data_IF_493655364865
#
_entry.id   IF_493655364865
#
_cell.length_a   1.000
_cell.length_b   1.000
_cell.length_c   1.000
_cell.angle_alpha   90.00
_cell.angle_beta   90.00
_cell.angle_gamma   90.00
#
_symmetry.space_group_name_H-M   'P 1'
#
loop_
_entity.id
_entity.type
_entity.pdbx_description
1 polymer ?
#
# COMPACT_ATOMS: atom_id res chain seq x y z
N UNK A 1 -21.73 -20.66 -8.66
CA UNK A 1 -21.28 -19.66 -7.30
C UNK A 1 -21.26 -18.42 -7.69
N UNK A 2 -21.78 -17.01 -7.10
CA UNK A 2 -21.39 -15.71 -7.32
C UNK A 2 -20.67 -15.51 -6.84
N UNK A 3 -20.17 -14.20 -7.25
CA UNK A 3 -18.79 -13.41 -6.69
C UNK A 3 -19.52 -12.27 -5.89
N UNK A 4 -18.61 -13.08 -4.53
CA UNK A 4 -19.14 -12.03 -3.30
C UNK A 4 -18.64 -10.39 -3.17
N UNK A 5 -17.39 -10.56 -3.49
CA UNK A 5 -16.89 -9.47 -3.51
C UNK A 5 -15.65 -8.54 -4.10
N UNK A 6 -14.44 -8.37 -4.63
CA UNK A 6 -13.34 -7.85 -4.91
C UNK A 6 -12.79 -7.50 -4.25
N UNK A 7 -11.62 -8.03 -4.12
CA UNK A 7 -9.98 -7.68 -3.28
C UNK A 7 -9.09 -6.79 -4.47
N UNK A 8 -8.43 -6.47 -3.63
CA UNK A 8 -6.98 -6.00 -4.41
C UNK A 8 -6.18 -6.35 -3.82
N UNK A 9 -4.96 -7.04 -4.70
CA UNK A 9 -3.90 -8.18 -4.63
C UNK A 9 -2.82 -7.32 -5.65
N UNK A 10 -1.81 -6.80 -4.61
CA UNK A 10 -0.64 -6.80 -5.31
C UNK A 10 0.59 -7.86 -5.40
N UNK A 11 1.36 -8.04 -6.34
CA UNK A 11 2.45 -8.57 -6.19
C UNK A 11 3.47 -7.97 -5.22
N UNK A 12 4.30 -8.96 -4.12
CA UNK A 12 5.23 -9.17 -3.55
C UNK A 12 6.25 -9.17 -3.90
N UNK A 13 6.66 -8.11 -5.28
CA UNK A 13 8.09 -8.02 -6.23
C UNK A 13 9.53 -8.21 -5.53
N UNK A 14 8.90 -7.77 -4.35
CA UNK A 14 10.60 -7.76 -3.18
C UNK A 14 10.85 -9.22 -2.83
N UNK A 15 9.60 -9.54 -2.36
CA UNK A 15 9.80 -10.75 -1.80
C UNK A 15 9.83 -12.08 -3.05
N UNK A 16 9.77 -11.77 -4.17
CA UNK A 16 9.28 -12.29 -5.22
C UNK A 16 10.68 -12.43 -5.92
N UNK A 17 11.43 -11.52 -5.43
CA UNK A 17 13.01 -11.04 -6.54
C UNK A 17 12.51 -11.07 -7.82
N UNK A 18 11.25 -10.11 -8.26
CA UNK A 18 11.52 -9.45 -9.62
C UNK A 18 12.58 -8.66 -9.80
N UNK A 19 12.68 -8.40 -11.35
CA UNK A 19 13.80 -7.48 -11.48
C UNK A 19 12.96 -6.50 -12.53
N UNK A 20 13.71 -5.35 -12.68
CA UNK A 20 13.59 -4.40 -13.44
C UNK A 20 13.90 -4.61 -14.98
N UNK A 21 14.08 -5.77 -15.46
CA UNK A 21 14.03 -6.10 -16.98
C UNK A 21 12.93 -5.88 -17.66
N UNK A 22 12.19 -5.69 -17.58
CA UNK A 22 10.97 -5.54 -18.44
C UNK A 22 11.03 -4.03 -19.31
N UNK A 23 10.88 -3.88 -20.44
CA UNK A 23 10.28 -2.77 -20.70
C UNK A 23 8.80 -2.24 -22.02
N UNK A 24 8.12 -0.98 -21.33
CA UNK A 24 7.05 -1.20 -22.06
C UNK A 24 6.81 0.60 -22.65
N UNK A 25 6.20 0.68 -23.70
CA UNK A 25 5.60 1.99 -23.90
C UNK A 25 4.55 2.23 -22.63
N UNK A 26 5.44 3.41 -22.53
CA UNK A 26 4.25 4.12 -21.61
C UNK A 26 2.57 4.92 -22.69
N UNK A 27 1.73 4.36 -21.99
CA UNK A 27 0.33 4.38 -22.32
C UNK A 27 -0.61 5.90 -21.80
N UNK A 28 -1.01 6.86 -23.18
CA UNK A 28 -1.40 7.88 -22.32
C UNK A 28 -2.91 8.50 -23.22
N UNK A 29 -3.60 8.60 -22.10
CA UNK A 29 -4.95 8.85 -23.01
C UNK A 29 -5.48 7.49 -23.95
N UNK A 30 -5.26 6.26 -23.34
CA UNK A 30 -5.54 4.79 -24.43
C UNK A 30 -4.44 4.88 -25.22
N UNK A 31 -3.94 6.05 -25.75
CA UNK A 31 -2.56 5.84 -26.80
C UNK A 31 -1.09 4.86 -26.31
N UNK A 32 -0.49 4.29 -27.05
CA UNK A 32 0.83 4.40 -27.08
C UNK A 32 1.71 5.22 -27.56
N UNK A 33 2.65 6.21 -26.57
CA UNK A 33 3.36 7.02 -26.73
C UNK A 33 4.81 6.02 -27.20
N UNK A 34 5.76 7.11 -27.54
CA UNK A 34 6.79 6.47 -28.24
C UNK A 34 7.88 6.50 -27.43
N UNK A 35 7.36 7.15 -26.02
CA UNK A 35 8.53 7.06 -24.57
C UNK A 35 8.24 5.32 -24.38
N UNK A 36 9.58 5.10 -23.92
CA UNK A 36 9.76 3.38 -23.40
C UNK A 36 9.83 3.72 -22.26
N UNK A 37 10.06 2.87 -20.81
CA UNK A 37 10.11 2.96 -19.55
C UNK A 37 10.23 1.82 -19.35
N UNK A 38 11.60 1.08 -18.06
CA UNK A 38 11.69 0.62 -17.45
C UNK A 38 9.96 -0.16 -16.45
N UNK A 39 10.09 -1.55 -16.72
CA UNK A 39 9.07 -2.28 -16.07
C UNK A 39 9.45 -3.65 -15.16
N UNK A 40 9.10 -3.38 -14.07
CA UNK A 40 8.66 -4.70 -13.19
C UNK A 40 8.69 -5.96 -13.92
N UNK A 41 9.39 -6.82 -14.24
CA UNK A 41 9.15 -8.55 -14.65
C UNK A 41 8.68 -9.02 -13.28
N UNK A 42 7.58 -9.20 -13.79
CA UNK A 42 7.14 -10.60 -12.38
C UNK A 42 7.78 -12.33 -12.73
N UNK A 43 8.49 -12.44 -11.33
CA UNK A 43 8.56 -13.55 -11.34
C UNK A 43 7.28 -14.58 -11.11
N UNK A 44 7.36 -15.82 -11.51
CA UNK A 44 6.24 -16.71 -11.19
C UNK A 44 6.13 -17.70 -9.77
N UNK A 45 6.79 -16.82 -8.74
CA UNK A 45 6.42 -16.81 -7.45
C UNK A 45 4.89 -15.85 -7.01
N UNK A 46 4.38 -17.08 -6.68
CA UNK A 46 3.06 -16.73 -5.80
C UNK A 46 3.27 -16.16 -4.69
N UNK A 47 3.57 -14.76 -4.45
CA UNK A 47 3.55 -13.58 -3.00
C UNK A 47 2.87 -12.63 -3.60
N UNK A 48 1.83 -12.13 -2.55
CA UNK A 48 0.88 -11.13 -3.18
C UNK A 48 0.51 -10.97 -1.70
N UNK A 49 0.44 -9.79 -1.80
CA UNK A 49 0.20 -8.68 -0.62
C UNK A 49 -1.38 -7.99 -1.04
N UNK A 50 -1.70 -7.86 0.28
CA UNK A 50 -3.73 -7.67 0.18
C UNK A 50 -3.43 -6.61 0.87
N UNK A 51 -4.39 -5.57 0.43
CA UNK A 51 -4.59 -3.90 1.14
C UNK A 51 -5.56 -4.05 2.11
N UNK A 52 -5.56 -4.92 3.29
CA UNK A 52 -6.37 -4.89 4.75
C UNK A 52 -6.85 -3.82 5.08
N UNK A 53 -7.42 -2.53 4.43
CA UNK A 53 -7.53 -1.01 4.42
C UNK A 53 -7.72 -0.35 3.19
N UNK A 54 -8.25 -1.28 2.13
CA UNK A 54 -8.67 -0.91 0.65
C UNK A 54 -10.02 -0.23 1.27
N UNK A 55 -10.51 0.95 1.07
CA UNK A 55 -12.04 1.68 1.19
C UNK A 55 -13.42 1.26 1.15
N UNK A 56 -13.20 -0.05 -0.09
CA UNK A 56 -14.88 -0.37 -0.53
C UNK A 56 -14.89 -2.18 0.29
N UNK A 57 -13.82 -2.41 0.98
CA UNK A 57 -13.59 -4.13 1.20
C UNK A 57 -13.12 -4.46 2.03
N UNK A 58 -12.38 -3.40 3.28
CA UNK A 58 -11.45 -3.95 4.53
C UNK A 58 -12.47 -4.07 5.43
N UNK A 59 -14.10 -4.43 5.39
CA UNK A 59 -14.62 -5.07 6.70
C UNK A 59 -15.12 -6.17 6.29
N UNK A 60 -15.45 -6.52 4.43
CA UNK A 60 -15.57 -7.59 4.51
C UNK A 60 -14.19 -8.61 4.47
N UNK A 61 -13.11 -8.14 3.98
CA UNK A 61 -11.85 -8.55 4.33
C UNK A 61 -11.89 -9.22 5.53
N UNK A 62 -12.21 -8.29 6.54
CA UNK A 62 -11.49 -8.82 8.21
C UNK A 62 -12.91 -9.63 8.70
N UNK A 63 -13.77 -9.93 7.95
CA UNK A 63 -14.88 -10.94 8.23
C UNK A 63 -14.45 -12.15 7.54
N UNK A 64 -13.92 -12.36 6.57
CA UNK A 64 -13.30 -13.60 5.85
C UNK A 64 -12.09 -13.99 6.60
N UNK A 65 -11.16 -13.34 6.73
CA UNK A 65 -10.04 -13.46 7.37
C UNK A 65 -9.42 -13.72 8.89
N UNK A 66 -8.83 -14.50 9.56
CA UNK A 66 -8.63 -14.88 11.10
C UNK A 66 -7.96 -13.47 11.74
N UNK A 67 -8.65 -13.77 12.37
CA UNK A 67 -8.57 -12.41 13.51
C UNK A 67 -6.81 -12.16 13.98
N UNK A 68 -5.93 -13.28 14.00
CA UNK A 68 -4.45 -13.13 13.77
C UNK A 68 -4.20 -12.19 12.99
N UNK A 69 -4.43 -12.38 11.73
CA UNK A 69 -4.20 -11.43 10.51
C UNK A 69 -4.53 -10.21 10.69
N UNK A 70 -5.64 -9.66 11.36
CA UNK A 70 -7.09 -8.57 11.24
C UNK A 70 -6.90 -7.62 12.67
N UNK A 71 -6.01 -7.88 13.61
CA UNK A 71 -6.22 -7.68 14.79
C UNK A 71 -5.15 -6.56 14.64
N UNK A 72 -5.72 -4.98 14.82
CA UNK A 72 -4.54 -4.11 15.24
C UNK A 72 -3.84 -4.28 16.50
N UNK A 73 -2.33 -3.86 15.31
CA UNK A 73 -1.21 -3.95 16.24
C UNK A 73 -0.87 -2.72 17.08
N UNK A 74 -0.58 -2.14 17.93
CA UNK A 74 -0.17 -1.40 18.29
C UNK A 74 0.97 -0.99 17.40
N UNK A 75 1.28 0.35 17.41
CA UNK A 75 2.55 0.47 16.52
C UNK A 75 3.75 0.93 17.21
N UNK A 76 3.02 1.50 18.38
CA UNK A 76 4.48 2.00 19.83
C UNK A 76 3.16 1.21 20.93
N UNK A 77 4.55 0.98 21.82
CA UNK A 77 4.05 0.21 23.15
C UNK A 77 3.28 1.05 23.96
N UNK A 78 2.23 0.58 24.90
CA UNK A 78 1.30 1.54 25.63
C UNK A 78 1.83 2.62 26.19
N UNK A 79 3.31 2.39 26.68
CA UNK A 79 3.40 2.95 27.37
C UNK A 79 4.24 4.84 26.69
N UNK A 80 4.86 4.17 25.67
CA UNK A 80 5.47 5.57 25.31
C UNK A 80 4.26 6.57 24.35
N UNK A 81 3.12 5.66 23.94
CA UNK A 81 2.16 6.39 23.07
C UNK A 81 1.85 7.89 22.75
N UNK A 82 1.38 7.77 24.61
CA UNK A 82 2.08 9.79 24.57
C UNK A 82 2.94 10.72 24.21
N UNK A 83 4.04 10.05 24.42
CA UNK A 83 5.71 10.76 23.96
C UNK A 83 5.76 10.66 22.37
N UNK A 84 5.05 9.31 21.90
CA UNK A 84 5.10 9.54 20.42
C UNK A 84 3.78 10.46 19.71
N UNK A 85 2.83 10.40 20.41
CA UNK A 85 1.58 11.55 19.55
C UNK A 85 2.19 12.70 19.93
N UNK A 86 2.56 13.44 20.87
CA UNK A 86 3.18 14.47 21.64
C UNK A 86 4.12 14.84 20.03
N UNK A 87 5.16 14.41 19.76
CA UNK A 87 6.11 14.09 18.89
C UNK A 87 5.98 14.27 17.24
N UNK A 88 4.18 13.52 17.05
CA UNK A 88 3.75 13.59 15.70
C UNK A 88 3.17 15.34 15.55
N UNK A 89 2.48 15.39 16.82
CA UNK A 89 1.71 16.68 16.49
C UNK A 89 2.48 18.00 15.99
N UNK A 90 3.95 17.78 17.18
CA UNK A 90 4.77 19.70 16.99
C UNK A 90 5.16 19.23 15.42
N UNK A 91 5.57 18.00 14.96
CA UNK A 91 6.28 17.54 13.41
C UNK A 91 5.24 18.14 12.32
N UNK A 92 3.82 18.07 12.88
CA UNK A 92 2.67 18.43 11.99
C UNK A 92 2.14 19.75 12.21
N UNK A 93 2.47 20.62 13.60
CA UNK A 93 2.56 21.32 13.74
C UNK A 93 3.61 23.00 13.06
N UNK A 94 4.58 22.34 12.87
CA UNK A 94 6.17 22.84 12.31
C UNK A 94 5.65 23.01 11.11
N UNK A 95 5.46 21.84 10.75
CA UNK A 95 5.42 21.67 8.92
C UNK A 95 4.00 22.23 8.21
N UNK A 96 2.92 22.95 9.15
CA UNK A 96 1.53 23.50 8.96
C UNK A 96 2.19 25.02 8.88
N UNK A 97 3.31 25.33 9.66
CA UNK A 97 3.73 26.80 9.55
C UNK A 97 4.54 26.92 8.80
N UNK A 98 5.44 26.37 8.26
CA UNK A 98 6.06 26.40 7.06
C UNK A 98 5.49 26.68 5.24
N UNK A 99 3.95 25.99 5.52
CA UNK A 99 3.28 25.79 4.40
C UNK A 99 2.12 27.24 4.49
N UNK A 100 2.04 28.03 5.57
CA UNK A 100 1.67 29.18 5.62
C UNK A 100 2.18 30.18 5.38
N UNK A 101 3.58 29.75 5.41
CA UNK A 101 4.55 31.41 5.40
C UNK A 101 5.08 31.43 3.89
N UNK A 102 4.47 30.10 2.42
CA UNK A 102 4.78 30.34 1.52
C UNK A 102 3.22 30.59 1.16
#
# INVERSE_FOLDING_TARGET
>A
QAVQFIINVQHDCGAAGCAETGTCQRRVEQELSMVTEKVVEHADEAKYIINMHALHNASKLRWYLPWCLTEPTPLVAPEARPDHHRSIASSVHEAGLEKRRK
#
